data_IF_511841682726
#
_entry.id   IF_511841682726
#
_cell.length_a   1.000
_cell.length_b   1.000
_cell.length_c   1.000
_cell.angle_alpha   90.00
_cell.angle_beta   90.00
_cell.angle_gamma   90.00
#
_symmetry.space_group_name_H-M   'P 1'
#
loop_
_entity.id
_entity.type
_entity.pdbx_description
1 polymer ?
#
# COMPACT_ATOMS: atom_id res chain seq x y z
N UNK A 1 21.91 -51.36 -57.57
CA UNK A 1 21.04 -50.19 -57.66
C UNK A 1 20.47 -49.30 -56.43
N UNK A 2 20.56 -48.08 -56.15
CA UNK A 2 19.98 -46.42 -55.58
C UNK A 2 19.99 -47.07 -53.89
N UNK A 3 20.86 -46.89 -53.26
CA UNK A 3 21.15 -46.95 -51.99
C UNK A 3 20.62 -45.37 -51.66
N UNK A 4 19.54 -44.92 -50.84
CA UNK A 4 18.74 -43.71 -50.55
C UNK A 4 19.99 -42.88 -49.57
N UNK A 5 20.45 -41.87 -49.76
CA UNK A 5 21.42 -41.17 -49.09
C UNK A 5 20.91 -40.02 -48.57
N UNK A 6 21.14 -39.99 -46.89
CA UNK A 6 20.72 -39.32 -45.82
C UNK A 6 20.73 -37.52 -46.21
N UNK A 7 20.19 -37.02 -46.52
CA UNK A 7 20.09 -35.32 -47.02
C UNK A 7 20.12 -34.70 -45.39
N UNK A 8 21.27 -34.37 -44.89
CA UNK A 8 21.90 -33.45 -44.36
C UNK A 8 21.24 -31.86 -44.50
N UNK A 9 20.29 -30.89 -43.76
CA UNK A 9 20.39 -29.43 -44.21
C UNK A 9 20.67 -29.16 -43.13
N UNK A 10 21.31 -28.11 -43.01
CA UNK A 10 21.40 -27.23 -41.49
C UNK A 10 20.93 -25.61 -41.44
N UNK A 11 20.97 -25.44 -40.75
CA UNK A 11 20.37 -23.93 -40.52
C UNK A 11 18.79 -23.36 -40.43
N UNK A 12 17.95 -23.84 -39.28
CA UNK A 12 17.22 -22.18 -38.77
C UNK A 12 17.98 -22.61 -37.33
N UNK A 13 18.49 -21.30 -37.43
CA UNK A 13 19.21 -20.44 -35.91
C UNK A 13 17.61 -20.27 -34.89
N UNK A 14 17.95 -20.08 -33.93
CA UNK A 14 17.13 -20.13 -32.88
C UNK A 14 16.90 -18.62 -32.62
N UNK A 15 15.43 -18.40 -32.83
CA UNK A 15 15.04 -16.97 -32.51
C UNK A 15 14.03 -17.27 -31.34
N UNK A 16 14.51 -17.80 -30.39
CA UNK A 16 14.01 -17.98 -29.08
C UNK A 16 14.24 -16.91 -27.69
N UNK A 17 15.07 -15.93 -27.44
CA UNK A 17 15.91 -14.86 -26.96
C UNK A 17 15.66 -13.43 -26.85
N UNK A 18 14.04 -12.91 -27.35
CA UNK A 18 14.13 -11.39 -27.25
C UNK A 18 12.48 -10.99 -27.12
N UNK A 19 12.02 -11.89 -25.75
CA UNK A 19 10.85 -11.61 -24.62
C UNK A 19 11.85 -11.27 -23.12
N UNK A 20 12.91 -10.69 -23.15
CA UNK A 20 13.14 -10.61 -21.51
C UNK A 20 12.20 -9.24 -21.42
N UNK A 21 11.06 -10.04 -20.43
CA UNK A 21 10.31 -8.87 -19.81
C UNK A 21 11.01 -8.19 -18.78
N UNK A 22 11.15 -6.92 -19.31
CA UNK A 22 11.54 -5.73 -17.68
C UNK A 22 10.34 -6.08 -17.17
N UNK A 23 10.04 -6.53 -16.33
CA UNK A 23 9.58 -6.30 -15.21
C UNK A 23 9.76 -5.68 -14.47
N UNK A 24 9.01 -4.07 -14.27
CA UNK A 24 9.40 -3.35 -13.49
C UNK A 24 9.04 -3.53 -12.33
N UNK A 25 10.22 -3.46 -11.43
CA UNK A 25 9.99 -4.18 -9.96
C UNK A 25 8.92 -3.23 -9.30
N UNK A 26 8.01 -4.33 -9.24
CA UNK A 26 6.48 -3.69 -8.26
C UNK A 26 7.39 -3.43 -7.17
N UNK A 27 7.00 -2.33 -6.97
CA UNK A 27 7.09 -0.78 -5.70
C UNK A 27 6.02 -1.69 -4.90
N UNK A 28 6.17 -2.73 -3.97
CA UNK A 28 5.33 -3.26 -3.22
C UNK A 28 5.60 -1.87 -1.68
N UNK A 29 4.42 -1.80 -1.34
CA UNK A 29 4.16 -0.76 -0.07
C UNK A 29 4.49 -1.15 0.87
N UNK A 30 4.94 -0.49 1.29
CA UNK A 30 6.15 -0.89 2.84
C UNK A 30 4.76 -1.43 3.82
N UNK A 31 4.71 -2.64 4.26
CA UNK A 31 3.77 -3.02 5.28
C UNK A 31 3.71 -2.35 6.88
N UNK A 32 2.06 -2.25 7.56
CA UNK A 32 2.18 -1.26 8.32
C UNK A 32 3.20 -1.09 9.65
N UNK A 33 3.84 -2.67 9.70
CA UNK A 33 5.00 -2.93 10.75
C UNK A 33 6.22 -1.91 10.33
N UNK A 34 6.52 -2.78 9.03
CA UNK A 34 7.54 -1.86 8.46
C UNK A 34 7.61 -0.25 8.06
N UNK A 35 6.59 -0.11 7.83
CA UNK A 35 6.15 1.87 8.20
C UNK A 35 6.57 2.19 9.39
N UNK A 36 5.79 1.40 10.59
CA UNK A 36 6.21 1.66 12.32
C UNK A 36 7.06 1.67 12.71
N UNK A 37 8.15 0.77 12.10
CA UNK A 37 9.77 0.57 12.47
C UNK A 37 10.72 1.63 11.90
N UNK A 38 10.21 2.27 10.50
CA UNK A 38 10.76 3.26 10.63
C UNK A 38 10.80 4.16 10.87
N UNK A 39 9.36 4.77 11.36
CA UNK A 39 8.84 5.88 12.14
C UNK A 39 9.99 5.73 13.42
N UNK A 40 9.65 4.94 14.12
CA UNK A 40 10.52 4.48 15.46
C UNK A 40 11.72 4.48 15.61
N UNK A 41 12.83 3.96 14.22
CA UNK A 41 14.37 3.84 13.91
C UNK A 41 14.67 4.96 13.86
N UNK A 42 14.01 6.42 13.03
CA UNK A 42 14.60 7.31 12.60
C UNK A 42 14.99 8.14 12.80
N UNK A 43 15.88 8.97 12.53
CA UNK A 43 16.18 10.56 12.84
C UNK A 43 14.71 11.37 13.06
N UNK A 44 14.84 12.81 14.15
CA UNK A 44 14.24 13.32 14.11
C UNK A 44 13.25 13.82 12.73
N UNK A 45 14.44 14.25 11.53
CA UNK A 45 13.91 14.78 10.43
C UNK A 45 13.05 13.91 9.50
N UNK A 46 13.78 12.44 9.61
CA UNK A 46 13.03 11.55 8.68
C UNK A 46 11.85 11.29 9.41
N UNK A 47 11.60 11.19 10.76
CA UNK A 47 10.40 10.92 11.57
C UNK A 47 9.12 11.89 11.01
N UNK A 48 9.19 13.54 11.50
CA UNK A 48 8.80 14.61 10.85
C UNK A 48 8.22 14.37 9.21
N UNK A 49 9.05 13.76 8.10
CA UNK A 49 8.78 13.54 6.95
C UNK A 49 7.75 12.50 6.79
N UNK A 50 7.99 11.12 7.22
CA UNK A 50 7.29 9.90 7.74
C UNK A 50 5.64 10.46 8.28
N UNK A 51 5.67 11.30 9.38
CA UNK A 51 4.15 12.33 10.02
C UNK A 51 2.99 12.56 8.77
N UNK A 52 4.66 13.25 8.27
CA UNK A 52 3.71 14.38 6.73
C UNK A 52 3.54 13.65 5.88
N UNK A 53 4.09 12.62 5.42
CA UNK A 53 3.88 11.48 4.43
C UNK A 53 2.54 10.86 5.17
N UNK A 54 1.96 10.42 6.62
CA UNK A 54 1.07 9.70 6.84
C UNK A 54 -0.01 10.83 6.79
N UNK A 55 0.22 12.06 7.31
CA UNK A 55 -1.11 12.95 6.85
C UNK A 55 -1.34 12.92 5.89
N UNK A 56 -0.40 13.61 4.49
CA UNK A 56 -0.80 13.62 3.31
C UNK A 56 -1.89 12.13 2.94
N UNK A 57 -1.80 11.00 3.68
CA UNK A 57 -2.32 10.09 3.21
C UNK A 57 -3.82 9.94 3.56
N UNK A 58 -4.11 10.70 4.55
CA UNK A 58 -4.75 10.84 5.47
C UNK A 58 -5.80 11.63 4.80
N UNK A 59 -5.46 13.04 4.56
CA UNK A 59 -5.93 13.70 3.12
C UNK A 59 -6.14 13.54 2.20
N UNK A 60 -6.02 12.59 1.30
CA UNK A 60 -6.21 11.78 -0.25
C UNK A 60 -7.25 11.04 0.63
N UNK A 61 -7.18 10.35 1.72
CA UNK A 61 -8.64 9.34 1.51
C UNK A 61 -9.29 10.25 2.30
N UNK A 62 -10.00 11.69 2.99
CA UNK A 62 -11.08 12.93 3.01
C UNK A 62 -10.97 13.31 1.59
N UNK A 63 -10.49 13.67 0.65
CA UNK A 63 -10.12 13.48 -0.83
C UNK A 63 -10.85 13.04 -1.75
N UNK A 64 -10.91 11.77 -1.58
CA UNK A 64 -11.62 10.70 -2.26
C UNK A 64 -13.35 10.28 -1.34
N UNK A 65 -13.30 10.47 -0.11
CA UNK A 65 -14.52 10.38 0.43
C UNK A 65 -15.54 11.74 -0.05
N UNK A 66 -14.66 12.82 -0.15
CA UNK A 66 -15.29 14.15 -0.56
C UNK A 66 -16.05 14.25 -2.18
N UNK A 67 -14.74 13.52 -2.89
CA UNK A 67 -15.79 12.69 -3.90
C UNK A 67 -16.23 12.25 -4.66
N UNK A 68 -16.23 11.14 -3.62
CA UNK A 68 -17.57 9.84 -3.90
C UNK A 68 -18.41 9.67 -2.78
N UNK A 69 -18.95 10.68 -2.00
CA UNK A 69 -20.29 10.91 -1.17
C UNK A 69 -19.53 9.62 0.06
N UNK A 70 -18.80 8.87 0.03
CA UNK A 70 -19.11 7.81 0.82
C UNK A 70 -17.57 7.97 1.71
N UNK A 71 -17.77 7.81 2.86
CA UNK A 71 -17.01 8.29 3.93
C UNK A 71 -16.71 6.35 4.40
N UNK A 72 -15.31 6.08 4.33
CA UNK A 72 -14.39 5.17 4.69
C UNK A 72 -14.87 4.88 6.30
N UNK A 73 -14.65 6.18 7.03
CA UNK A 73 -14.75 6.59 8.37
C UNK A 73 -14.95 7.97 8.90
N UNK A 74 -15.58 8.10 10.02
CA UNK A 74 -16.53 9.11 10.48
C UNK A 74 -15.70 10.32 11.43
N UNK A 75 -14.87 11.01 11.40
CA UNK A 75 -13.85 11.51 12.59
C UNK A 75 -14.86 12.53 12.73
N UNK A 76 -15.09 12.93 14.11
CA UNK A 76 -15.59 14.11 15.19
C UNK A 76 -15.04 15.06 13.47
N UNK A 77 -16.30 16.33 14.02
CA UNK A 77 -16.08 17.57 12.87
C UNK A 77 -14.87 18.43 13.18
N UNK A 78 -14.35 18.54 14.34
CA UNK A 78 -13.53 19.65 14.74
C UNK A 78 -11.86 18.84 15.03
N UNK A 79 -11.98 17.46 15.12
CA UNK A 79 -10.75 16.63 15.35
C UNK A 79 -10.05 17.01 13.63
N UNK A 80 -8.67 17.37 13.55
CA UNK A 80 -7.98 17.55 13.02
C UNK A 80 -6.98 16.49 13.65
N UNK A 81 -5.98 15.57 12.72
CA UNK A 81 -5.02 14.29 13.45
C UNK A 81 -3.75 14.78 12.60
N UNK A 82 -2.76 14.62 13.37
CA UNK A 82 -1.59 14.84 13.16
C UNK A 82 -1.33 13.74 12.97
N UNK A 83 0.32 13.60 11.69
CA UNK A 83 0.65 12.45 11.30
C UNK A 83 1.13 11.76 12.71
N UNK A 84 1.42 12.21 13.94
CA UNK A 84 2.16 11.27 14.75
C UNK A 84 1.21 10.51 15.59
N UNK A 85 -0.15 11.39 15.63
CA UNK A 85 -1.75 10.54 16.33
C UNK A 85 -2.02 9.89 15.37
N UNK A 86 -2.18 9.78 13.81
CA UNK A 86 -2.34 8.59 13.02
C UNK A 86 -1.32 7.33 12.95
N UNK A 87 -0.14 7.43 12.82
CA UNK A 87 0.84 6.43 13.64
C UNK A 87 0.68 5.91 14.99
N UNK A 88 0.08 6.43 16.00
CA UNK A 88 -0.45 5.57 17.08
C UNK A 88 -1.10 4.93 17.01
N UNK A 89 -2.56 5.23 16.26
CA UNK A 89 -3.82 4.76 16.12
C UNK A 89 -3.58 3.73 15.03
N UNK A 90 -2.80 3.76 14.15
CA UNK A 90 -1.96 2.60 13.35
C UNK A 90 -1.64 1.53 14.60
N UNK A 91 -0.39 2.01 15.00
CA UNK A 91 0.36 1.29 16.21
C UNK A 91 -0.75 0.32 17.15
N UNK A 92 -1.60 0.84 17.90
CA UNK A 92 -3.01 0.50 18.81
C UNK A 92 -3.53 -0.81 17.92
N UNK A 93 -3.98 -0.49 16.66
CA UNK A 93 -4.61 -1.48 16.02
C UNK A 93 -3.75 -2.01 15.10
N UNK A 94 -2.72 -2.31 15.06
CA UNK A 94 -1.85 -3.63 14.89
C UNK A 94 -1.70 -4.16 15.90
N UNK A 95 -1.11 -3.50 17.20
CA UNK A 95 -1.34 -4.36 18.44
C UNK A 95 -2.68 -5.10 19.00
N UNK A 96 -3.78 -4.49 18.46
CA UNK A 96 -5.39 -5.61 18.51
C UNK A 96 -5.15 -6.61 17.46
N UNK A 97 -4.39 -6.35 16.22
CA UNK A 97 -5.03 -7.08 15.00
C UNK A 97 -3.65 -7.48 14.43
N UNK A 98 -2.75 -8.28 14.88
CA UNK A 98 -1.10 -8.00 13.96
C UNK A 98 -1.51 -8.45 12.70
N UNK A 99 -2.36 -9.08 12.22
CA UNK A 99 -2.69 -9.63 10.88
C UNK A 99 -2.42 -8.24 9.97
N UNK A 100 -3.36 -7.12 10.38
CA UNK A 100 -3.11 -5.14 9.79
C UNK A 100 -1.84 -5.30 9.39
N UNK A 101 -0.96 -5.70 10.77
CA UNK A 101 0.12 -4.88 10.37
C UNK A 101 0.96 -5.33 9.26
N UNK A 102 0.68 -6.70 9.00
CA UNK A 102 1.33 -7.00 7.04
C UNK A 102 0.74 -6.77 6.01
N UNK A 103 -0.62 -6.01 6.43
CA UNK A 103 -0.87 -5.58 4.80
C UNK A 103 -0.70 -4.26 4.50
N UNK A 104 -0.68 -3.65 3.11
CA UNK A 104 0.30 -2.38 3.02
C UNK A 104 -0.06 -1.45 3.92
N UNK A 105 0.89 -0.49 4.49
CA UNK A 105 0.81 0.78 5.63
C UNK A 105 -0.54 1.46 5.29
N UNK A 106 -0.71 1.96 4.06
CA UNK A 106 -2.07 2.85 3.97
C UNK A 106 -3.39 2.40 4.09
N UNK A 107 -3.63 0.75 3.08
CA UNK A 107 -4.71 0.28 3.91
C UNK A 107 -5.24 -0.18 5.12
N UNK A 108 -3.59 -0.51 6.31
CA UNK A 108 -3.71 -0.55 7.35
C UNK A 108 -4.24 0.28 8.17
N UNK A 109 -3.69 1.74 8.02
CA UNK A 109 -4.50 3.41 8.76
C UNK A 109 -5.64 3.15 8.46
N UNK A 110 -6.36 2.99 6.74
CA UNK A 110 -7.51 3.06 6.42
C UNK A 110 -8.63 2.18 7.37
N UNK A 111 -8.08 0.66 7.29
CA UNK A 111 -8.69 -0.08 8.53
C UNK A 111 -8.47 0.33 9.81
N UNK A 112 -7.63 1.21 10.50
CA UNK A 112 -7.34 1.63 11.48
C UNK A 112 -8.32 2.65 11.75
N UNK A 113 -8.16 3.64 11.22
CA UNK A 113 -9.14 4.82 10.99
C UNK A 113 -10.43 4.36 11.01
N UNK A 114 -11.22 3.45 9.96
CA UNK A 114 -12.31 2.60 9.96
C UNK A 114 -13.22 2.17 11.63
N UNK A 115 -12.01 1.15 12.40
CA UNK A 115 -12.52 0.89 13.64
C UNK A 115 -12.22 1.85 14.88
N UNK A 116 -11.69 3.85 14.59
CA UNK A 116 -11.46 3.68 15.52
C UNK A 116 -12.43 5.30 15.14
N UNK A 117 -13.23 5.43 14.41
CA UNK A 117 -13.98 5.94 13.97
C UNK A 117 -14.99 5.87 12.74
N UNK A 118 -16.29 4.90 13.62
CA UNK A 118 -16.46 4.26 12.19
C UNK A 118 -17.99 4.98 12.68
N UNK A 119 -18.40 5.23 10.96
CA UNK A 119 -19.52 5.53 10.47
C UNK A 119 -20.85 5.12 11.09
N UNK A 120 -21.72 5.94 11.70
CA UNK A 120 -23.21 5.28 12.30
C UNK A 120 -23.87 4.90 10.73
N UNK A 121 -24.50 3.72 11.19
CA UNK A 121 -25.36 2.99 9.83
C UNK A 121 -26.38 4.03 9.33
N UNK A 122 -25.85 4.02 7.99
CA UNK A 122 -26.28 4.78 7.28
C UNK A 122 -25.27 5.78 6.42
N UNK A 123 -24.08 5.87 6.68
CA UNK A 123 -22.89 5.94 5.17
C UNK A 123 -23.00 7.56 4.84
N UNK A 124 -23.61 8.19 5.20
CA UNK A 124 -23.80 9.97 4.91
C UNK A 124 -23.58 10.62 6.50
N UNK A 125 -22.03 11.28 6.64
CA UNK A 125 -21.91 12.00 7.32
C UNK A 125 -22.81 13.58 7.05
N UNK A 126 -24.00 13.83 7.55
CA UNK A 126 -24.85 14.81 7.13
C UNK A 126 -24.18 16.30 8.28
#
# INVERSE_FOLDING_TARGET
MNGMRFLNSPKIVAVALMILPFSAPAIAETSGVQWLKQYRESSAETRQLIESITAAEQDGMAWHAARTKIDAYCPPRNLSLTGSQLLDILGRSIVSSPALGEQPWGLALLFSLERTFPCPSGGASR
#
